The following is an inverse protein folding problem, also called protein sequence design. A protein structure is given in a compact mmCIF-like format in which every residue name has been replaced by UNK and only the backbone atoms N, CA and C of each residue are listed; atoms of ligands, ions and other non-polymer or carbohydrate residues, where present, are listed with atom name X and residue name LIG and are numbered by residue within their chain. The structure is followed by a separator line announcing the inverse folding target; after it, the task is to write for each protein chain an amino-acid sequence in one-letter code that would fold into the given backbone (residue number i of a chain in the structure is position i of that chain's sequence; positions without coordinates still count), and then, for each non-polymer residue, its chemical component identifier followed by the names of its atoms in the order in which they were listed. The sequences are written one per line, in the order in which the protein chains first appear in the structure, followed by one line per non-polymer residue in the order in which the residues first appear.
data_IF_819776166044
#
_entry.id   IF_819776166044
#
_cell.length_a   1.000
_cell.length_b   1.000
_cell.length_c   1.000
_cell.angle_alpha   90.00
_cell.angle_beta   90.00
_cell.angle_gamma   90.00
#
_symmetry.space_group_name_H-M   'P 1'
#
loop_
_entity.id
_entity.type
_entity.pdbx_description
1 polymer ?
#
# COMPACT_ATOMS: atom_id res chain seq x y z
N UNK A 1 -90.82 -37.14 -9.34
CA UNK A 1 -90.49 -36.73 -7.77
C UNK A 1 -88.69 -36.16 -8.42
N UNK A 2 -88.55 -34.81 -8.62
CA UNK A 2 -87.63 -34.02 -8.90
C UNK A 2 -86.00 -34.81 -9.65
N UNK A 3 -86.02 -34.20 -10.84
CA UNK A 3 -85.35 -34.68 -11.62
C UNK A 3 -84.32 -32.82 -11.20
N UNK A 4 -83.00 -33.76 -11.62
CA UNK A 4 -81.67 -32.47 -11.30
C UNK A 4 -80.99 -32.65 -12.58
N UNK A 5 -81.07 -31.36 -12.97
CA UNK A 5 -80.47 -30.87 -14.41
C UNK A 5 -78.91 -30.40 -14.12
N UNK A 6 -77.96 -31.06 -14.48
CA UNK A 6 -76.63 -31.21 -14.44
C UNK A 6 -76.04 -29.82 -15.71
N UNK A 7 -75.89 -28.62 -15.68
CA UNK A 7 -75.02 -28.20 -16.76
C UNK A 7 -73.66 -28.24 -16.50
N UNK A 8 -73.19 -28.43 -17.34
CA UNK A 8 -71.63 -28.52 -18.03
C UNK A 8 -70.95 -27.63 -18.70
N UNK A 9 -70.68 -26.45 -17.48
CA UNK A 9 -69.69 -25.54 -18.46
C UNK A 9 -68.08 -25.54 -18.56
N UNK A 10 -67.66 -25.48 -19.55
CA UNK A 10 -66.50 -26.04 -20.30
C UNK A 10 -65.63 -24.30 -19.75
N UNK A 11 -64.94 -24.60 -18.81
CA UNK A 11 -63.81 -23.54 -18.77
C UNK A 11 -62.41 -23.56 -19.50
N UNK A 12 -62.13 -22.95 -20.87
CA UNK A 12 -60.64 -23.78 -21.38
C UNK A 12 -60.23 -22.54 -20.50
N UNK A 13 -59.23 -23.49 -19.68
CA UNK A 13 -58.01 -22.49 -19.19
C UNK A 13 -56.81 -22.09 -20.34
N UNK A 14 -56.67 -20.85 -20.74
CA UNK A 14 -55.71 -20.52 -21.60
C UNK A 14 -54.14 -20.52 -20.32
N UNK A 15 -53.30 -21.63 -20.60
CA UNK A 15 -51.96 -21.48 -19.88
C UNK A 15 -50.95 -20.38 -20.38
N UNK A 16 -50.88 -19.41 -20.12
CA UNK A 16 -49.83 -18.46 -21.27
C UNK A 16 -48.51 -18.94 -20.24
N UNK A 17 -47.53 -19.29 -20.85
CA UNK A 17 -46.44 -19.77 -20.77
C UNK A 17 -45.90 -18.69 -20.99
N UNK A 18 -45.15 -17.54 -20.09
CA UNK A 18 -44.17 -16.41 -19.95
C UNK A 18 -42.97 -17.49 -19.60
N UNK A 19 -42.35 -17.45 -20.61
CA UNK A 19 -41.04 -17.64 -21.35
C UNK A 19 -40.15 -16.68 -20.56
N UNK A 20 -39.60 -16.71 -19.03
CA UNK A 20 -38.69 -15.61 -18.75
C UNK A 20 -37.33 -16.03 -19.19
N UNK A 21 -36.63 -15.46 -20.21
CA UNK A 21 -35.28 -15.40 -20.37
C UNK A 21 -34.55 -14.89 -19.61
N UNK A 22 -34.41 -16.28 -18.48
CA UNK A 22 -33.04 -15.70 -17.34
C UNK A 22 -31.62 -15.40 -18.74
N UNK A 23 -32.06 -14.11 -18.68
CA UNK A 23 -30.26 -14.10 -19.16
C UNK A 23 -29.02 -14.39 -17.41
N UNK A 24 -28.32 -14.84 -18.22
CA UNK A 24 -27.21 -15.31 -17.23
C UNK A 24 -26.49 -14.33 -16.85
N UNK A 25 -26.91 -13.38 -15.31
CA UNK A 25 -26.25 -12.49 -14.94
C UNK A 25 -24.82 -13.17 -15.01
N UNK A 26 -23.62 -12.71 -15.87
CA UNK A 26 -22.34 -13.07 -15.79
C UNK A 26 -22.36 -12.07 -14.37
N UNK A 27 -21.47 -12.82 -12.89
CA UNK A 27 -20.99 -12.30 -11.93
C UNK A 27 -19.49 -12.05 -12.81
N UNK A 28 -19.41 -10.78 -12.75
CA UNK A 28 -18.36 -9.98 -12.73
C UNK A 28 -17.67 -10.88 -11.27
N UNK A 29 -16.45 -11.56 -11.51
CA UNK A 29 -15.55 -11.76 -10.41
C UNK A 29 -14.37 -10.51 -10.37
N UNK A 30 -15.18 -9.44 -9.96
CA UNK A 30 -14.45 -7.93 -9.35
C UNK A 30 -13.03 -8.29 -8.87
N UNK A 31 -11.72 -9.01 -9.59
CA UNK A 31 -10.89 -8.94 -9.20
C UNK A 31 -10.76 -7.49 -7.63
N UNK A 32 -10.29 -7.77 -6.60
CA UNK A 32 -10.06 -7.04 -5.66
C UNK A 32 -9.09 -6.02 -6.19
N UNK A 33 -9.89 -4.70 -6.08
CA UNK A 33 -9.32 -3.67 -6.78
C UNK A 33 -7.93 -3.16 -6.08
N UNK A 34 -6.88 -3.30 -6.68
CA UNK A 34 -5.55 -2.69 -5.86
C UNK A 34 -5.69 -1.59 -5.11
N UNK A 35 -4.92 -1.10 -4.00
CA UNK A 35 -5.05 -0.10 -3.36
C UNK A 35 -4.02 1.07 -4.16
N UNK A 36 -4.52 2.26 -4.25
CA UNK A 36 -4.08 3.65 -4.56
C UNK A 36 -3.31 3.92 -3.59
N UNK A 37 -1.94 3.67 -3.04
CA UNK A 37 -0.97 4.16 -1.93
C UNK A 37 -0.23 5.45 -2.38
N UNK A 38 -0.61 6.90 -1.35
CA UNK A 38 0.28 7.62 -1.80
C UNK A 38 1.49 7.39 -1.03
N UNK A 39 2.85 7.79 -1.71
CA UNK A 39 3.77 7.63 -1.49
C UNK A 39 4.42 8.81 -1.00
N UNK A 40 4.76 8.53 0.85
CA UNK A 40 4.89 9.83 1.63
C UNK A 40 3.67 10.38 1.33
N UNK A 41 2.94 10.13 1.21
CA UNK A 41 1.17 10.70 1.20
C UNK A 41 1.01 11.23 -0.47
N UNK A 42 0.56 12.54 -0.67
CA UNK A 42 0.71 13.14 -2.08
C UNK A 42 2.02 13.81 -2.59
N UNK A 43 2.87 13.32 -2.48
CA UNK A 43 4.27 13.93 -2.16
C UNK A 43 4.16 15.02 -3.58
N UNK A 44 3.78 14.45 -4.79
CA UNK A 44 3.86 15.72 -5.80
C UNK A 44 3.63 17.11 -6.06
N UNK A 45 2.51 17.05 -5.20
CA UNK A 45 2.16 18.09 -4.68
C UNK A 45 1.79 19.07 -3.31
N UNK A 46 2.65 18.07 -2.39
CA UNK A 46 2.77 18.50 -0.88
C UNK A 46 4.34 18.15 -0.47
N UNK A 47 4.32 18.38 0.91
CA UNK A 47 5.99 17.98 1.22
C UNK A 47 5.90 16.60 1.51
N UNK A 48 6.57 15.96 0.68
CA UNK A 48 6.72 14.53 1.40
C UNK A 48 6.98 14.18 2.94
N UNK A 49 6.33 13.20 3.30
CA UNK A 49 6.22 12.84 4.94
C UNK A 49 5.92 14.02 6.16
N UNK A 50 4.79 14.33 5.50
CA UNK A 50 4.29 16.04 6.34
C UNK A 50 2.66 15.36 6.37
N UNK A 51 2.11 16.09 7.55
CA UNK A 51 0.94 16.23 7.71
C UNK A 51 0.04 16.54 6.57
N UNK A 52 0.33 17.31 5.88
CA UNK A 52 -0.41 18.42 4.78
C UNK A 52 -0.25 16.94 3.50
N UNK A 53 0.91 16.41 3.34
CA UNK A 53 1.29 15.06 2.63
C UNK A 53 0.15 14.13 2.60
N UNK A 54 -0.13 14.21 3.94
CA UNK A 54 -0.89 12.51 4.57
C UNK A 54 -2.56 13.27 3.58
N UNK A 55 -2.73 14.24 4.57
CA UNK A 55 -4.03 14.60 4.35
C UNK A 55 -4.80 15.05 2.92
N UNK A 56 -3.50 15.79 1.92
CA UNK A 56 -3.76 15.65 0.79
C UNK A 56 -3.71 14.31 -0.36
N UNK A 57 -3.11 13.25 0.45
CA UNK A 57 -3.33 11.95 -0.55
C UNK A 57 -4.88 11.15 0.13
N UNK A 58 -5.66 11.77 1.12
CA UNK A 58 -6.85 11.53 1.74
C UNK A 58 -7.86 12.35 0.68
N UNK A 59 -7.85 13.56 0.62
CA UNK A 59 -8.74 14.19 -0.02
C UNK A 59 -8.40 13.85 -1.93
N UNK A 60 -7.25 13.84 -2.27
CA UNK A 60 -7.43 13.16 -3.64
C UNK A 60 -7.92 11.74 -3.78
N UNK A 61 -8.37 10.79 -2.66
CA UNK A 61 -8.95 9.68 -2.87
C UNK A 61 -7.87 8.19 -2.62
N UNK A 62 -6.81 8.84 -2.19
CA UNK A 62 -6.10 7.07 -1.70
C UNK A 62 -6.65 6.51 -1.32
N UNK A 63 -6.87 5.19 -1.11
CA UNK A 63 -6.96 3.96 -0.68
C UNK A 63 -6.28 3.87 1.05
N UNK A 64 -4.64 3.80 0.62
CA UNK A 64 -4.11 3.85 1.94
C UNK A 64 -3.06 5.21 1.68
N UNK A 65 -2.24 5.79 2.76
CA UNK A 65 -0.87 6.05 2.49
C UNK A 65 0.19 5.35 3.43
N UNK A 66 1.48 5.90 2.42
CA UNK A 66 3.03 4.98 3.19
C UNK A 66 3.68 6.51 3.40
N UNK A 67 4.95 6.16 4.29
CA UNK A 67 5.30 6.91 4.98
C UNK A 67 6.51 6.40 5.55
N UNK A 68 8.01 6.76 5.04
CA UNK A 68 8.97 6.33 5.96
C UNK A 68 9.00 6.62 7.43
N UNK A 69 9.81 6.00 8.40
CA UNK A 69 10.09 6.05 9.60
C UNK A 69 11.44 5.42 10.18
N UNK A 70 11.55 6.57 10.94
CA UNK A 70 13.28 6.42 11.75
C UNK A 70 13.15 6.93 13.03
N UNK A 71 14.32 6.12 13.96
CA UNK A 71 14.23 7.12 15.60
C UNK A 71 15.21 7.42 15.52
N UNK A 72 14.80 8.88 15.94
CA UNK A 72 15.07 9.68 16.80
C UNK A 72 16.66 9.36 18.37
N UNK A 73 17.35 10.48 18.55
CA UNK A 73 18.30 10.33 19.54
C UNK A 73 17.54 9.80 20.84
N UNK A 74 16.21 10.30 21.00
CA UNK A 74 15.70 10.47 22.63
C UNK A 74 14.37 8.92 22.20
N UNK A 75 14.81 7.90 21.53
CA UNK A 75 13.44 6.81 20.72
C UNK A 75 12.22 7.09 20.21
N UNK A 76 11.91 8.34 19.71
CA UNK A 76 10.96 8.62 18.99
C UNK A 76 10.47 8.85 17.71
N UNK A 77 9.56 7.77 16.79
CA UNK A 77 9.60 7.56 15.47
C UNK A 77 9.27 8.52 15.29
N UNK A 78 9.24 9.18 14.06
CA UNK A 78 8.98 10.44 13.08
C UNK A 78 9.19 10.20 11.60
N UNK A 79 8.45 10.56 10.84
CA UNK A 79 8.22 10.61 9.57
C UNK A 79 9.54 10.88 8.78
N UNK A 80 10.38 10.41 7.84
CA UNK A 80 11.51 11.06 7.40
C UNK A 80 12.09 10.03 6.35
N UNK A 81 12.27 10.36 5.04
CA UNK A 81 12.98 9.42 4.51
C UNK A 81 14.46 9.25 4.49
N UNK A 82 15.44 10.28 4.60
CA UNK A 82 16.83 10.43 4.83
C UNK A 82 17.08 10.31 6.17
N UNK A 83 18.20 9.96 6.10
CA UNK A 83 18.68 9.57 7.52
C UNK A 83 19.20 10.96 8.02
N UNK A 84 19.17 12.11 7.33
CA UNK A 84 19.14 13.48 7.64
C UNK A 84 18.45 14.37 7.09
N UNK A 85 18.44 15.88 7.98
CA UNK A 85 17.49 16.51 7.76
C UNK A 85 17.77 17.87 6.37
N UNK A 86 18.66 17.34 5.93
CA UNK A 86 19.18 18.36 4.85
C UNK A 86 18.57 18.61 3.69
N UNK A 87 17.82 17.86 2.96
CA UNK A 87 17.38 18.44 1.38
C UNK A 87 15.72 18.74 1.97
N UNK A 88 15.26 18.38 3.11
CA UNK A 88 13.93 18.92 3.57
C UNK A 88 13.76 20.09 3.77
N UNK A 89 15.02 20.39 4.43
CA UNK A 89 14.89 21.42 5.82
C UNK A 89 16.18 22.68 5.15
N UNK A 90 17.00 21.86 4.62
CA UNK A 90 18.39 23.01 4.06
C UNK A 90 18.68 23.05 5.70
N UNK A 91 18.85 22.21 6.32
CA UNK A 91 19.79 22.24 7.67
C UNK A 91 20.01 20.92 7.91
N UNK A 92 21.73 20.44 7.94
CA UNK A 92 21.94 19.45 7.92
C UNK A 92 22.27 18.66 9.52
N UNK A 93 21.03 17.82 10.30
CA UNK A 93 20.86 16.69 11.56
C UNK A 93 20.59 15.47 10.98
N UNK A 94 21.64 14.84 11.93
CA UNK A 94 21.59 13.61 11.48
C UNK A 94 20.71 13.01 12.26
N UNK A 95 19.74 12.43 12.00
CA UNK A 95 18.42 11.80 12.85
C UNK A 95 18.55 11.19 13.58
N UNK A 96 19.53 10.22 13.99
CA UNK A 96 19.52 9.44 14.80
C UNK A 96 20.60 9.88 15.88
N UNK A 97 20.79 11.08 16.03
CA UNK A 97 21.63 11.76 16.95
C UNK A 97 20.97 13.05 17.39
N UNK A 98 20.02 13.37 16.59
CA UNK A 98 18.77 14.67 17.29
C UNK A 98 17.83 14.11 17.71
N UNK A 99 17.59 14.90 19.05
CA UNK A 99 16.36 14.61 19.71
C UNK A 99 14.81 15.39 19.25
N UNK A 100 13.58 14.57 19.20
CA UNK A 100 12.21 14.98 18.31
C UNK A 100 11.87 16.28 18.63
N UNK A 101 12.34 16.89 19.51
CA UNK A 101 12.23 18.54 19.75
C UNK A 101 13.09 19.19 18.77
N UNK A 102 14.15 18.93 18.58
CA UNK A 102 14.76 19.30 17.78
C UNK A 102 14.90 19.37 16.27
N UNK A 103 14.51 18.35 16.16
CA UNK A 103 13.86 17.82 14.49
C UNK A 103 12.40 18.56 14.67
N UNK A 104 11.62 18.58 15.25
CA UNK A 104 10.52 19.31 15.14
C UNK A 104 10.43 21.09 15.03
N UNK A 105 11.73 21.30 15.57
CA UNK A 105 11.86 22.94 15.09
C UNK A 105 12.11 23.07 14.15
N UNK A 106 12.79 22.40 12.69
CA UNK A 106 12.87 22.75 12.00
C UNK A 106 11.53 22.92 10.91
N UNK A 107 11.84 23.45 9.87
CA UNK A 107 10.69 23.55 8.92
C UNK A 107 10.63 22.45 7.73
N UNK A 108 9.73 21.61 7.32
CA UNK A 108 9.80 20.62 6.39
C UNK A 108 8.82 20.66 5.19
N UNK A 109 8.16 22.08 5.09
CA UNK A 109 7.44 22.17 4.42
C UNK A 109 8.01 23.22 3.23
N UNK A 110 8.72 24.19 3.70
CA UNK A 110 8.56 25.80 2.59
C UNK A 110 9.77 25.07 1.39
N UNK A 111 10.51 24.18 1.25
CA UNK A 111 11.60 23.73 0.40
C UNK A 111 10.52 22.97 -0.57
N UNK A 112 8.91 22.72 -0.42
CA UNK A 112 8.20 22.45 -1.77
C UNK A 112 7.30 23.15 -2.10
N UNK A 113 6.79 24.11 -1.13
CA UNK A 113 6.18 25.25 -1.45
C UNK A 113 6.04 26.56 -0.53
N UNK A 114 6.25 27.96 -0.44
CA UNK A 114 6.02 28.87 1.03
C UNK A 114 5.15 28.35 1.40
N UNK A 115 3.44 28.19 0.91
CA UNK A 115 2.53 27.40 1.72
C UNK A 115 2.21 26.75 2.76
N UNK A 116 3.54 26.01 2.62
CA UNK A 116 3.57 24.50 3.41
C UNK A 116 4.80 25.13 4.46
N UNK A 117 5.32 26.22 4.79
CA UNK A 117 6.15 27.27 5.49
C UNK A 117 5.73 26.62 6.89
N UNK A 118 6.80 25.84 8.03
CA UNK A 118 6.45 25.89 8.83
C UNK A 118 5.58 24.38 9.18
N UNK A 119 5.73 23.57 8.27
CA UNK A 119 5.36 22.27 8.38
C UNK A 119 6.46 21.50 8.79
N UNK A 120 6.57 20.23 10.11
CA UNK A 120 7.10 19.71 10.95
C UNK A 120 7.48 18.30 10.42
N UNK A 121 8.24 17.61 10.92
CA UNK A 121 8.21 16.24 10.68
C UNK A 121 6.98 15.46 11.90
N UNK A 122 6.39 14.91 11.38
CA UNK A 122 5.03 14.20 12.18
C UNK A 122 5.97 13.15 13.00
N UNK A 123 5.00 12.47 14.21
CA UNK A 123 5.27 11.59 14.47
C UNK A 123 4.60 10.21 14.24
N UNK A 124 5.14 8.89 14.26
CA UNK A 124 4.33 7.80 13.71
C UNK A 124 3.01 7.73 14.48
N UNK A 125 2.59 8.48 15.74
CA UNK A 125 1.28 8.38 16.02
C UNK A 125 0.42 9.58 15.94
N UNK A 126 0.87 10.41 15.35
CA UNK A 126 0.42 11.81 14.57
C UNK A 126 -0.57 11.48 13.19
N UNK A 127 0.56 10.68 12.13
CA UNK A 127 0.45 9.92 11.13
C UNK A 127 -0.72 9.17 11.06
N UNK A 128 -0.74 8.02 12.44
CA UNK A 128 -1.98 7.25 12.44
C UNK A 128 -2.96 7.71 12.86
N UNK A 129 -3.13 9.49 13.40
CA UNK A 129 -4.73 9.78 13.71
C UNK A 129 -4.98 10.46 11.98
N UNK A 130 -4.64 10.77 11.34
CA UNK A 130 -4.64 11.03 10.16
C UNK A 130 -5.73 9.75 9.23
N UNK A 131 -5.96 8.38 9.48
CA UNK A 131 -5.75 7.45 9.25
C UNK A 131 -7.53 7.49 9.21
N UNK A 132 -8.33 7.52 7.81
CA UNK A 132 -9.67 7.12 7.99
C UNK A 132 -10.34 6.01 8.30
N UNK A 133 -11.49 5.94 9.22
CA UNK A 133 -11.71 4.38 8.81
C UNK A 133 -11.97 3.24 8.00
N UNK A 134 -11.53 3.37 6.91
CA UNK A 134 -11.70 2.58 5.96
C UNK A 134 -10.00 2.54 4.78
N UNK A 135 -9.17 3.56 5.41
CA UNK A 135 -7.75 3.92 4.99
C UNK A 135 -6.84 2.90 5.76
N UNK A 136 -6.02 2.52 4.69
CA UNK A 136 -4.64 1.94 4.87
C UNK A 136 -3.87 2.67 5.06
N UNK A 137 -2.51 2.03 6.03
CA UNK A 137 -1.41 2.86 6.37
C UNK A 137 0.05 2.08 6.41
N UNK A 138 0.75 1.94 5.41
CA UNK A 138 1.81 1.70 5.00
C UNK A 138 3.19 2.26 6.13
N UNK A 139 4.28 1.60 6.70
CA UNK A 139 4.45 2.11 7.62
C UNK A 139 5.97 1.60 6.98
N UNK A 140 7.19 2.33 6.73
CA UNK A 140 8.32 1.79 6.23
C UNK A 140 9.06 2.14 7.16
N UNK A 141 9.94 1.06 7.64
CA UNK A 141 10.97 0.94 8.65
C UNK A 141 12.17 1.31 7.86
N UNK A 142 12.48 2.38 8.01
CA UNK A 142 13.48 2.86 7.54
C UNK A 142 15.69 2.34 8.62
N UNK A 143 15.26 2.00 9.53
CA UNK A 143 16.22 1.24 10.61
C UNK A 143 16.30 0.22 11.19
N UNK A 144 16.84 -0.04 11.77
CA UNK A 144 17.18 -2.01 12.03
C UNK A 144 16.62 -1.93 12.95
N UNK A 145 16.47 -3.42 13.74
CA UNK A 145 15.69 -3.90 14.29
C UNK A 145 14.88 -3.65 15.43
N UNK A 146 16.18 -2.36 16.11
CA UNK A 146 15.83 -1.52 17.40
C UNK A 146 14.64 -0.84 17.23
N UNK A 147 14.20 -0.01 15.78
CA UNK A 147 12.68 0.42 15.64
C UNK A 147 11.58 -0.44 16.42
N UNK A 148 11.43 -1.75 15.80
CA UNK A 148 10.41 -2.61 16.76
C UNK A 148 10.05 -2.39 17.88
N UNK A 149 10.59 -2.36 18.94
CA UNK A 149 10.05 -2.46 20.39
C UNK A 149 9.45 -0.57 20.47
N UNK A 150 9.84 0.27 20.28
CA UNK A 150 9.10 1.81 20.26
C UNK A 150 8.18 1.99 19.01
N UNK A 151 8.40 0.81 18.59
CA UNK A 151 6.73 0.91 17.27
C UNK A 151 5.77 0.37 18.26
N UNK A 152 5.94 -1.08 18.83
CA UNK A 152 5.07 -1.81 19.55
C UNK A 152 4.72 -0.75 21.03
N UNK A 153 5.06 0.18 21.15
CA UNK A 153 4.95 0.98 22.20
C UNK A 153 3.81 1.96 21.25
N UNK A 154 4.22 2.51 20.27
CA UNK A 154 3.20 3.04 19.77
C UNK A 154 2.23 2.54 19.55
N UNK A 155 2.59 1.22 18.44
CA UNK A 155 1.06 0.67 18.41
C UNK A 155 -0.01 0.59 19.33
N UNK A 156 0.51 -0.28 20.90
CA UNK A 156 -0.26 -0.17 21.93
C UNK A 156 -1.28 0.95 22.02
N UNK A 157 -0.66 1.78 22.14
CA UNK A 157 -1.20 3.65 22.85
C UNK A 157 -2.32 4.16 21.25
N UNK A 158 -2.45 3.16 19.70
CA UNK A 158 -3.28 3.82 19.03
C UNK A 158 -4.51 3.06 19.37
N UNK A 159 -5.63 3.67 18.57
CA UNK A 159 -6.87 3.10 18.35
C UNK A 159 -6.69 2.22 17.37
N UNK A 160 -6.20 2.50 16.14
CA UNK A 160 -6.07 2.18 14.90
C UNK A 160 -5.99 0.92 14.66
N UNK A 161 -6.81 -0.04 14.05
CA UNK A 161 -7.23 -1.02 13.93
C UNK A 161 -5.79 -1.67 13.25
N UNK A 162 -5.30 -2.90 13.84
CA UNK A 162 -3.98 -3.44 13.18
C UNK A 162 -4.24 -3.95 11.93
N UNK A 163 -5.24 -4.34 11.38
CA UNK A 163 -6.07 -4.64 10.19
C UNK A 163 -5.48 -3.23 8.89
N UNK A 164 -5.52 -2.22 9.51
CA UNK A 164 -5.17 -0.91 8.83
C UNK A 164 -3.88 -0.52 8.74
N UNK A 165 -3.20 -1.69 9.02
CA UNK A 165 -1.65 -1.01 9.21
C UNK A 165 -0.62 -2.57 8.48
N UNK A 166 -0.08 -1.88 7.62
CA UNK A 166 0.86 -2.95 6.76
C UNK A 166 2.35 -2.00 7.12
N UNK A 167 3.21 -2.94 7.75
CA UNK A 167 4.82 -2.87 8.13
C UNK A 167 5.58 -3.38 7.01
N UNK A 168 6.22 -2.37 5.99
CA UNK A 168 7.09 -2.23 4.98
C UNK A 168 8.83 -2.18 5.43
N UNK A 169 9.63 -2.99 4.71
CA UNK A 169 11.07 -2.64 5.12
C UNK A 169 12.01 -3.65 3.82
N UNK A 170 13.07 -3.15 3.46
CA UNK A 170 14.20 -3.49 3.07
C UNK A 170 14.88 -4.71 3.72
N UNK A 171 15.08 -4.12 5.59
CA UNK A 171 15.75 -4.80 6.22
C UNK A 171 14.73 -6.26 6.63
N UNK A 172 15.68 -7.66 5.79
CA UNK A 172 15.58 -8.60 6.46
C UNK A 172 15.39 -9.18 7.70
N UNK A 173 16.39 -8.36 8.96
CA UNK A 173 16.18 -8.51 10.26
C UNK A 173 15.07 -8.07 10.85
N UNK A 174 15.23 -6.53 10.47
CA UNK A 174 13.74 -5.69 11.06
C UNK A 174 12.37 -6.74 10.38
N UNK A 175 12.18 -6.73 9.55
CA UNK A 175 11.17 -7.82 9.27
C UNK A 175 10.89 -9.17 10.07
N UNK A 176 11.83 -9.82 10.18
CA UNK A 176 11.75 -11.06 11.14
C UNK A 176 11.43 -10.69 12.37
N UNK A 177 12.31 -9.63 13.20
CA UNK A 177 12.21 -9.08 14.46
C UNK A 177 10.36 -8.86 13.94
N UNK A 178 9.73 -7.75 13.09
CA UNK A 178 8.44 -7.51 13.15
C UNK A 178 7.81 -8.57 13.11
N UNK A 179 7.67 -9.59 12.59
CA UNK A 179 6.96 -10.75 12.27
C UNK A 179 7.01 -11.94 13.69
N UNK A 180 8.18 -11.94 14.71
CA UNK A 180 7.90 -12.14 16.19
C UNK A 180 7.25 -11.10 16.52
N UNK A 181 7.04 -9.87 16.80
CA UNK A 181 6.86 -8.91 17.44
C UNK A 181 5.39 -8.79 17.39
N UNK A 182 4.87 -8.71 15.94
CA UNK A 182 3.45 -8.83 15.51
C UNK A 182 3.12 -9.88 14.61
N UNK A 183 2.63 -10.59 15.12
CA UNK A 183 1.83 -12.07 14.90
C UNK A 183 0.67 -11.83 13.82
N UNK A 184 -0.23 -10.49 13.71
CA UNK A 184 -0.92 -10.72 13.32
C UNK A 184 -1.18 -9.05 12.23
N UNK A 185 -0.04 -8.26 12.38
CA UNK A 185 0.26 -7.19 11.22
C UNK A 185 0.95 -7.53 9.88
N UNK A 186 0.58 -7.00 8.95
CA UNK A 186 1.10 -7.85 7.28
C UNK A 186 2.49 -7.38 7.47
N UNK A 187 3.08 -7.95 7.22
CA UNK A 187 4.50 -7.64 6.98
C UNK A 187 4.82 -7.75 5.10
N UNK A 188 5.49 -6.78 4.81
CA UNK A 188 5.96 -6.75 3.33
C UNK A 188 7.35 -6.70 3.12
N UNK A 189 8.33 -7.46 3.05
CA UNK A 189 9.59 -7.21 2.15
C UNK A 189 9.97 -6.32 1.11
N UNK A 190 10.38 -5.70 1.01
CA UNK A 190 10.72 -4.69 0.01
C UNK A 190 11.95 -5.17 -0.83
N UNK A 191 12.14 -5.06 -1.70
CA UNK A 191 13.35 -5.21 -2.56
C UNK A 191 13.14 -4.22 -4.26
N UNK A 192 14.49 -4.10 -4.75
CA UNK A 192 14.97 -3.25 -5.65
C UNK A 192 15.70 -4.33 -6.54
N UNK A 193 15.76 -4.32 -7.80
CA UNK A 193 16.29 -5.28 -8.67
C UNK A 193 17.92 -4.00 -9.34
N UNK A 194 18.48 -5.41 -9.63
CA UNK A 194 20.31 -4.88 -10.35
C UNK A 194 20.08 -6.28 -11.24
N UNK A 195 20.75 -5.64 -12.27
CA UNK A 195 21.52 -6.44 -13.52
C UNK A 195 22.73 -6.99 -13.24
N UNK A 196 22.24 -8.65 -12.99
CA UNK A 196 23.84 -9.67 -13.08
C UNK A 196 24.96 -8.72 -14.22
N UNK A 197 26.24 -8.06 -13.16
CA UNK A 197 26.88 -7.83 -13.97
C UNK A 197 28.28 -8.73 -14.83
N UNK A 198 27.90 -10.08 -15.24
CA UNK A 198 28.22 -11.05 -16.25
C UNK A 198 27.26 -11.65 -16.73
N UNK A 199 25.46 -10.95 -16.91
CA UNK A 199 24.52 -11.46 -17.73
C UNK A 199 24.10 -10.37 -17.59
N UNK A 200 23.73 -9.58 -18.93
CA UNK A 200 23.61 -8.10 -19.37
C UNK A 200 21.83 -8.45 -19.15
N UNK A 201 21.25 -10.17 -19.85
CA UNK A 201 19.53 -10.02 -19.36
C UNK A 201 19.05 -10.55 -18.07
N UNK A 202 19.73 -10.60 -17.00
CA UNK A 202 19.43 -11.57 -15.72
C UNK A 202 19.26 -10.29 -14.85
N UNK A 203 17.81 -10.42 -13.74
CA UNK A 203 17.53 -9.46 -13.37
C UNK A 203 18.25 -10.05 -11.84
N UNK A 204 18.13 -9.56 -10.65
CA UNK A 204 18.55 -9.85 -9.06
C UNK A 204 17.84 -9.13 -8.38
N UNK A 205 17.02 -9.40 -7.89
CA UNK A 205 16.91 -11.13 -6.90
C UNK A 205 15.67 -12.06 -8.14
N UNK A 206 16.13 -13.39 -8.47
CA UNK A 206 15.26 -14.33 -8.73
C UNK A 206 13.67 -14.52 -8.30
N UNK A 207 13.24 -15.08 -8.76
CA UNK A 207 11.90 -15.11 -8.13
C UNK A 207 11.85 -16.21 -7.47
N UNK A 208 12.98 -17.37 -7.30
CA UNK A 208 13.43 -18.17 -6.53
C UNK A 208 13.95 -17.53 -5.31
N UNK A 209 14.56 -16.42 -5.38
CA UNK A 209 15.34 -16.19 -4.04
C UNK A 209 14.63 -15.02 -2.80
N UNK A 210 13.39 -14.29 -4.18
CA UNK A 210 12.09 -14.04 -3.60
C UNK A 210 11.45 -14.59 -2.57
N UNK A 211 10.84 -15.62 -3.58
CA UNK A 211 10.38 -17.23 -2.44
C UNK A 211 11.03 -17.04 -0.97
N UNK A 212 12.43 -17.99 -1.46
CA UNK A 212 13.29 -17.90 -0.04
C UNK A 212 13.45 -17.10 0.85
N UNK A 213 13.49 -15.90 0.61
CA UNK A 213 13.44 -14.45 1.48
C UNK A 213 12.57 -14.65 2.09
N UNK A 214 11.47 -14.29 1.34
CA UNK A 214 10.29 -14.44 2.36
C UNK A 214 9.87 -15.57 3.12
N UNK A 215 10.03 -16.28 2.99
CA UNK A 215 10.48 -18.22 3.70
C UNK A 215 10.99 -17.71 4.76
N UNK A 216 12.30 -17.07 4.79
CA UNK A 216 12.99 -17.05 6.01
C UNK A 216 12.95 -16.09 7.11
N UNK A 217 11.91 -15.11 6.44
CA UNK A 217 11.66 -14.04 7.37
C UNK A 217 10.69 -13.80 7.92
N UNK A 218 9.39 -14.76 7.41
CA UNK A 218 8.04 -15.19 7.76
C UNK A 218 7.37 -13.74 6.77
N UNK A 219 7.59 -13.21 6.32
CA UNK A 219 6.86 -12.00 5.49
C UNK A 219 6.12 -12.68 4.65
N UNK A 220 4.72 -11.47 4.80
CA UNK A 220 3.65 -12.18 4.08
C UNK A 220 3.61 -11.94 2.34
N UNK A 221 4.23 -10.74 2.30
CA UNK A 221 4.00 -10.26 0.58
C UNK A 221 5.23 -9.91 0.29
N UNK A 222 5.93 -9.80 -0.92
CA UNK A 222 7.00 -8.80 -1.62
C UNK A 222 6.48 -7.47 -2.37
N UNK A 223 7.37 -6.42 -1.74
CA UNK A 223 7.07 -5.17 -2.47
C UNK A 223 7.74 -5.03 -3.34
N UNK A 224 7.31 -4.90 -4.70
CA UNK A 224 8.72 -5.18 -5.90
C UNK A 224 9.00 -3.41 -6.49
N UNK A 225 9.78 -3.16 -6.43
CA UNK A 225 10.67 -2.18 -7.45
C UNK A 225 9.84 -2.38 -8.99
N UNK A 226 9.00 -1.06 -9.47
CA UNK A 226 8.38 -1.52 -10.49
C UNK A 226 9.39 -0.94 -11.78
N UNK A 227 10.26 -1.63 -11.88
CA UNK A 227 11.36 -1.53 -12.88
C UNK A 227 10.77 -2.70 -14.25
N UNK A 228 9.77 -2.48 -14.79
CA UNK A 228 9.34 -2.90 -16.60
C UNK A 228 10.13 -4.05 -17.14
N UNK A 229 11.71 -3.48 -17.21
CA UNK A 229 12.66 -4.66 -17.66
C UNK A 229 12.89 -6.11 -16.63
N UNK A 230 12.64 -5.73 -14.88
CA UNK A 230 12.73 -6.51 -14.45
C UNK A 230 11.14 -7.46 -14.32
N UNK A 231 10.80 -6.41 -14.06
CA UNK A 231 8.85 -7.10 -13.57
C UNK A 231 8.12 -7.08 -14.67
N UNK A 232 8.40 -8.18 -15.47
CA UNK A 232 8.07 -8.75 -17.06
C UNK A 232 6.67 -10.07 -16.15
N UNK A 233 5.35 -10.46 -17.14
CA UNK A 233 4.42 -10.97 -16.90
C UNK A 233 5.34 -12.12 -16.76
N UNK A 234 6.40 -12.46 -17.56
CA UNK A 234 7.06 -13.73 -17.39
C UNK A 234 7.22 -14.25 -15.87
N UNK A 235 8.41 -12.85 -15.58
CA UNK A 235 8.57 -12.52 -14.10
C UNK A 235 7.39 -12.98 -13.01
N UNK A 236 6.28 -11.91 -13.24
CA UNK A 236 5.61 -12.66 -11.97
C UNK A 236 4.70 -13.93 -12.21
N UNK A 237 4.77 -14.48 -13.51
CA UNK A 237 4.05 -15.80 -13.47
C UNK A 237 5.60 -17.02 -12.61
N UNK A 238 6.99 -16.76 -13.22
CA UNK A 238 7.88 -17.80 -12.67
C UNK A 238 7.56 -17.34 -10.64
N UNK A 239 7.25 -15.91 -10.32
CA UNK A 239 7.02 -15.38 -8.66
C UNK A 239 5.89 -16.30 -8.14
N UNK A 240 4.82 -16.83 -9.12
CA UNK A 240 3.63 -17.44 -9.07
C UNK A 240 3.92 -18.67 -8.43
N UNK A 241 4.48 -18.91 -9.60
CA UNK A 241 4.94 -20.97 -9.39
C UNK A 241 5.87 -21.06 -8.32
N UNK A 242 6.54 -20.38 -7.43
CA UNK A 242 7.06 -20.06 -6.06
C UNK A 242 6.55 -19.87 -5.05
N UNK A 243 5.30 -19.90 -5.44
CA UNK A 243 3.84 -19.48 -4.07
C UNK A 243 3.90 -19.00 -3.73
N UNK A 244 4.45 -17.16 -4.40
CA UNK A 244 4.42 -16.05 -4.02
C UNK A 244 3.16 -15.56 -5.13
N UNK A 245 1.98 -15.32 -4.00
CA UNK A 245 0.89 -15.32 -5.16
C UNK A 245 0.64 -13.67 -4.73
N UNK A 246 0.99 -13.03 -4.18
CA UNK A 246 0.80 -11.38 -3.61
C UNK A 246 1.75 -10.48 -3.56
N UNK A 247 1.57 -9.47 -4.52
CA UNK A 247 2.64 -8.56 -4.15
C UNK A 247 2.22 -7.00 -4.29
N UNK A 248 2.97 -5.73 -4.04
CA UNK A 248 2.64 -4.74 -4.22
C UNK A 248 3.98 -3.93 -5.38
N UNK A 249 3.68 -2.82 -5.64
CA UNK A 249 4.81 -2.15 -6.25
C UNK A 249 4.77 -0.89 -6.06
N UNK A 250 6.12 0.00 -6.21
CA UNK A 250 6.77 0.94 -5.94
C UNK A 250 7.98 1.51 -6.75
N UNK A 251 7.94 2.43 -7.04
CA UNK A 251 6.68 3.72 -7.14
C UNK A 251 6.61 3.86 -8.39
N UNK A 252 5.82 3.91 -8.34
CA UNK A 252 4.86 3.95 -9.67
C UNK A 252 4.11 4.95 -10.31
N UNK A 253 4.60 5.77 -11.07
CA UNK A 253 3.90 6.87 -11.62
C UNK A 253 3.32 7.15 -12.94
N UNK A 254 3.73 6.30 -13.93
CA UNK A 254 3.63 6.15 -15.47
C UNK A 254 2.01 5.47 -15.03
N UNK A 255 1.19 5.90 -15.67
CA UNK A 255 0.08 5.28 -15.64
C UNK A 255 -0.42 4.27 -16.34
N UNK A 256 0.28 4.05 -17.62
CA UNK A 256 0.38 2.74 -17.83
C UNK A 256 1.35 1.57 -17.53
N UNK A 257 2.37 1.70 -16.67
CA UNK A 257 2.56 0.90 -15.78
C UNK A 257 1.28 0.57 -14.70
N UNK A 258 1.13 2.05 -14.42
CA UNK A 258 0.24 1.07 -12.92
C UNK A 258 -0.93 0.68 -13.54
N UNK A 259 -1.73 0.48 -14.71
CA UNK A 259 -2.70 -0.58 -15.58
C UNK A 259 -2.15 -1.75 -15.49
N UNK A 260 -0.75 -2.15 -15.98
CA UNK A 260 0.00 -3.29 -16.35
C UNK A 260 -0.07 -3.74 -15.11
N UNK A 261 0.51 -3.18 -14.25
CA UNK A 261 0.78 -3.99 -12.48
C UNK A 261 -0.78 -4.38 -11.69
N UNK A 262 -1.82 -3.29 -12.19
CA UNK A 262 -3.64 -3.74 -11.88
C UNK A 262 -3.46 -4.99 -12.45
N UNK A 263 -3.36 -5.17 -13.82
CA UNK A 263 -3.97 -6.53 -14.76
C UNK A 263 -3.24 -7.28 -14.25
N UNK A 264 -2.19 -7.46 -13.96
CA UNK A 264 -1.06 -8.58 -13.19
C UNK A 264 -1.50 -8.84 -11.92
N UNK A 265 -2.29 -8.24 -11.42
CA UNK A 265 -3.05 -8.70 -9.62
C UNK A 265 -1.95 -7.99 -8.89
N UNK A 266 -1.55 -6.85 -8.96
CA UNK A 266 -0.76 -5.67 -7.98
C UNK A 266 -2.04 -5.33 -6.54
N UNK A 267 -1.64 -5.93 -5.45
CA UNK A 267 -2.01 -5.46 -4.23
C UNK A 267 -2.24 -3.69 -4.25
N UNK A 268 -1.49 -3.70 -4.33
CA UNK A 268 -1.06 -2.29 -4.12
C UNK A 268 -0.55 -1.57 -4.94
N UNK A 269 -0.75 -0.16 -5.74
CA UNK A 269 0.32 1.08 -6.48
C UNK A 269 0.84 1.51 -5.59
N UNK A 270 2.34 1.77 -5.29
CA UNK A 270 2.42 3.18 -4.33
C UNK A 270 2.97 4.38 -5.64
N UNK A 271 2.29 5.28 -5.34
CA UNK A 271 2.72 6.63 -6.32
C UNK A 271 2.95 7.63 -5.35
N UNK A 272 3.72 8.78 -6.18
CA UNK A 272 3.73 10.03 -5.79
C UNK A 272 2.60 10.96 -6.36
N UNK A 273 2.08 10.35 -7.28
CA UNK A 273 1.02 11.03 -8.41
C UNK A 273 -0.37 10.66 -7.94
N UNK A 274 -1.02 10.13 -6.56
CA UNK A 274 -1.87 9.46 -6.72
C UNK A 274 -3.54 10.38 -7.19
N UNK A 275 -3.40 11.11 -7.34
CA UNK A 275 -4.16 12.41 -8.10
C UNK A 275 -5.05 12.01 -9.90
N UNK A 276 -3.61 11.59 -10.08
CA UNK A 276 -3.41 11.68 -11.56
C UNK A 276 -3.71 10.52 -12.10
N UNK A 277 -3.49 9.30 -11.61
CA UNK A 277 -3.32 7.68 -11.10
C UNK A 277 -4.79 7.31 -11.10
N UNK A 278 -5.06 7.90 -10.32
CA UNK A 278 -6.70 7.87 -10.11
C UNK A 278 -7.80 7.93 -10.79
N UNK A 279 -7.87 9.46 -11.48
CA UNK A 279 -8.35 10.11 -12.72
C UNK A 279 -8.20 9.11 -13.98
N UNK A 280 -6.52 8.76 -14.33
CA UNK A 280 -6.50 7.94 -15.48
C UNK A 280 -6.99 6.17 -15.52
N UNK A 281 -6.74 5.61 -14.28
CA UNK A 281 -7.59 4.64 -14.08
C UNK A 281 -9.07 4.72 -14.29
N UNK A 282 -9.81 5.69 -13.80
CA UNK A 282 -11.08 5.98 -13.58
C UNK A 282 -12.04 5.98 -15.36
N UNK A 283 -10.55 5.96 -16.46
CA UNK A 283 -11.33 6.75 -17.91
C UNK A 283 -11.24 5.03 -18.58
N UNK A 284 -10.40 4.30 -17.77
CA UNK A 284 -9.95 2.93 -18.20
C UNK A 284 -11.11 1.80 -18.18
#
# INVERSE_FOLDING_TARGET
MILKFVVQTFIRSYIVLLLASTRPICAQVTSPQSLITGHRGASSIAPENTLAAFHKAWEVGCDAIEGDFRLTSDGKIICIHDSNTQRTTGINKDVSKTSLRSLQALDFGAWKDVHYAGETCPTLGQVILTVPPHGQLFVELKTGPEIVEPLAECLQKSSLPTSQITLITFNESTAKKCRTTFPNIRIHWLTYFQRCENQTDTWLPSAEQIASTLEQIGADVVGLQAHRDAVTKSFLNQLRNEGVTEFHVWTVDDPDDAIFFIREGAFAITTNTPAQLRRHIQSH
#
